data_IF_184567248872
#
_entry.id   IF_184567248872
#
_cell.length_a   1.000
_cell.length_b   1.000
_cell.length_c   1.000
_cell.angle_alpha   90.00
_cell.angle_beta   90.00
_cell.angle_gamma   90.00
#
_symmetry.space_group_name_H-M   'P 1'
#
loop_
_entity.id
_entity.type
_entity.pdbx_description
1 polymer ?
#
# COMPACT_ATOMS: atom_id res chain seq x y z
N UNK A 1 5.64 -4.68 -30.62
CA UNK A 1 4.69 -3.97 -30.11
C UNK A 1 5.27 -3.53 -28.78
N UNK A 2 6.47 -3.39 -28.04
CA UNK A 2 6.75 -3.91 -26.35
C UNK A 2 6.10 -2.66 -25.65
N UNK A 3 5.22 -1.97 -25.32
CA UNK A 3 4.60 -1.08 -24.50
C UNK A 3 5.65 -1.58 -23.26
N UNK A 4 6.52 -0.78 -22.86
CA UNK A 4 7.53 -0.92 -22.12
C UNK A 4 7.33 -2.16 -20.60
N UNK A 5 7.78 -3.46 -20.65
CA UNK A 5 7.44 -4.17 -19.47
C UNK A 5 7.86 -3.58 -17.95
N UNK A 6 8.41 -2.65 -17.52
CA UNK A 6 8.60 -1.99 -16.32
C UNK A 6 7.65 -1.21 -16.53
N UNK A 7 6.43 -1.03 -17.29
CA UNK A 7 5.47 0.11 -17.07
C UNK A 7 4.27 -0.46 -16.76
N UNK A 8 4.38 -2.35 -17.55
CA UNK A 8 3.44 -2.82 -16.99
C UNK A 8 3.63 -3.71 -15.56
N UNK A 9 4.77 -3.86 -15.10
CA UNK A 9 4.63 -4.66 -14.20
C UNK A 9 4.82 -3.43 -13.20
N UNK A 10 4.87 -2.84 -12.93
CA UNK A 10 4.60 -1.04 -12.38
C UNK A 10 2.91 -1.57 -11.60
N UNK A 11 2.39 -1.27 -12.77
CA UNK A 11 0.50 -1.21 -12.80
C UNK A 11 0.34 -2.62 -12.38
N UNK A 12 0.93 -3.56 -12.23
CA UNK A 12 0.42 -4.70 -11.66
C UNK A 12 0.66 -4.83 -10.13
N UNK A 13 1.96 -4.16 -9.90
CA UNK A 13 2.49 -4.11 -8.36
C UNK A 13 1.42 -2.75 -8.12
N UNK A 14 0.91 -2.02 -8.44
CA UNK A 14 -0.07 -0.63 -8.21
C UNK A 14 -1.14 -1.08 -7.62
N UNK A 15 -1.72 -2.13 -8.19
CA UNK A 15 -3.13 -2.62 -8.69
C UNK A 15 -2.97 -3.82 -6.89
N UNK A 16 -2.09 -4.52 -6.70
CA UNK A 16 -2.02 -4.84 -5.47
C UNK A 16 -2.03 -4.36 -4.45
N UNK A 17 -1.03 -3.21 -4.56
CA UNK A 17 -0.70 -2.41 -3.71
C UNK A 17 -2.25 -2.01 -2.76
N UNK A 18 -2.94 -0.87 -3.97
CA UNK A 18 -3.97 -0.67 -4.17
C UNK A 18 -5.37 -1.60 -3.37
N UNK A 19 -5.22 -2.38 -3.26
CA UNK A 19 -6.06 -3.69 -3.10
C UNK A 19 -5.79 -4.01 -1.37
N UNK A 20 -4.91 -4.51 -1.54
CA UNK A 20 -3.64 -4.41 0.00
C UNK A 20 -4.64 -3.53 0.65
N UNK A 21 -3.76 -2.22 0.28
CA UNK A 21 -4.44 -0.77 1.32
C UNK A 21 -6.23 -0.76 1.37
N UNK A 22 -6.89 -1.50 0.34
CA UNK A 22 -8.15 -1.32 1.06
C UNK A 22 -8.75 -2.38 1.96
N UNK A 23 -7.76 -3.88 1.82
CA UNK A 23 -7.92 -4.38 3.29
C UNK A 23 -7.81 -3.89 4.60
N UNK A 24 -6.41 -3.78 4.60
CA UNK A 24 -5.38 -2.93 5.69
C UNK A 24 -6.88 -1.63 6.14
N UNK A 25 -7.28 -1.05 5.02
CA UNK A 25 -8.84 0.25 5.89
C UNK A 25 -9.62 -0.36 6.32
N UNK A 26 -9.68 -1.27 5.44
CA UNK A 26 -11.40 -2.32 5.87
C UNK A 26 -11.21 -3.25 7.15
N UNK A 27 -10.24 -3.57 7.70
CA UNK A 27 -9.66 -4.19 8.81
C UNK A 27 -9.49 -3.02 9.75
N UNK A 28 -8.71 -2.08 10.09
CA UNK A 28 -8.63 -1.11 10.61
C UNK A 28 -10.01 -0.61 11.22
N UNK A 29 -11.00 -0.54 10.46
CA UNK A 29 -12.65 -0.11 10.94
C UNK A 29 -13.33 -1.20 11.60
N UNK A 30 -12.59 -2.31 11.90
CA UNK A 30 -13.21 -3.21 12.09
C UNK A 30 -13.15 -3.53 14.16
N UNK A 31 -11.74 -2.93 14.26
CA UNK A 31 -10.62 -2.64 15.47
C UNK A 31 -11.45 -1.82 16.22
N UNK A 32 -11.25 -1.55 17.95
CA UNK A 32 -10.99 -0.41 18.28
C UNK A 32 -9.90 0.27 18.18
N UNK A 33 -10.30 1.56 18.44
CA UNK A 33 -9.60 2.93 17.96
C UNK A 33 -8.33 3.13 18.66
N UNK A 34 -8.27 2.01 20.41
CA UNK A 34 -7.50 1.81 21.33
C UNK A 34 -6.17 0.92 20.17
N UNK A 35 -6.86 -0.19 19.98
CA UNK A 35 -6.05 -0.85 19.11
C UNK A 35 -4.80 -0.54 18.17
N UNK A 36 -6.32 0.32 17.38
CA UNK A 36 -5.37 0.77 15.89
C UNK A 36 -4.63 1.85 16.14
N UNK A 37 -4.29 2.38 17.28
CA UNK A 37 -3.87 4.27 17.37
C UNK A 37 -2.28 3.82 16.89
N UNK A 38 -1.73 2.99 17.21
CA UNK A 38 -0.13 2.64 17.23
C UNK A 38 0.22 2.37 15.41
N UNK A 39 -0.84 1.88 14.54
CA UNK A 39 -1.07 1.42 13.31
C UNK A 39 -1.57 2.63 12.22
N UNK A 40 -1.83 3.43 12.55
CA UNK A 40 -2.92 4.60 12.11
C UNK A 40 -2.17 5.52 11.39
N UNK A 41 -1.13 5.46 12.41
CA UNK A 41 0.22 6.54 12.26
C UNK A 41 0.92 6.15 10.68
N UNK A 42 1.33 5.06 10.69
CA UNK A 42 1.70 4.05 9.45
C UNK A 42 0.40 4.03 8.32
N UNK A 43 -0.52 3.83 8.61
CA UNK A 43 -1.48 3.89 7.04
C UNK A 43 -1.51 5.42 7.07
N UNK A 44 -2.08 6.02 7.95
CA UNK A 44 -2.08 7.73 7.27
C UNK A 44 -0.52 8.22 6.00
N UNK A 45 1.20 7.61 6.87
CA UNK A 45 1.88 7.70 6.14
C UNK A 45 2.26 7.29 4.92
N UNK A 46 1.21 6.07 4.50
CA UNK A 46 1.00 4.75 3.50
C UNK A 46 -0.16 5.71 2.69
N UNK A 47 -1.29 6.28 3.45
CA UNK A 47 -2.45 7.44 2.19
C UNK A 47 -1.46 8.26 2.16
N UNK A 48 -0.93 9.32 2.12
CA UNK A 48 -0.32 10.27 1.91
C UNK A 48 0.67 10.18 1.11
N UNK A 49 1.55 9.04 0.92
CA UNK A 49 2.43 8.67 0.15
C UNK A 49 1.84 8.36 -1.14
N UNK A 50 0.96 7.26 -1.30
CA UNK A 50 0.29 6.73 -2.42
C UNK A 50 -0.61 7.80 -3.24
N UNK A 51 -1.52 8.76 -2.23
CA UNK A 51 -2.38 9.91 -2.90
C UNK A 51 -1.13 10.69 -4.02
N UNK A 52 0.00 10.96 -3.55
CA UNK A 52 1.21 11.31 -4.43
C UNK A 52 1.71 10.89 -5.94
N UNK A 53 1.47 9.67 -5.93
CA UNK A 53 2.26 8.67 -6.41
C UNK A 53 1.29 7.71 -7.06
N UNK A 54 0.18 8.02 -7.29
CA UNK A 54 -0.61 6.78 -7.80
C UNK A 54 -0.33 6.88 -9.30
N UNK A 55 -0.01 7.61 -9.71
CA UNK A 55 0.20 7.02 -11.48
C UNK A 55 2.12 6.22 -11.58
N UNK A 56 2.18 5.80 -10.60
CA UNK A 56 3.52 5.01 -10.79
C UNK A 56 4.44 5.73 -11.53
N UNK A 57 4.37 6.98 -11.89
CA UNK A 57 5.03 7.57 -12.72
C UNK A 57 6.51 7.90 -12.77
N UNK A 58 7.01 8.55 -11.44
CA UNK A 58 7.83 9.09 -10.87
C UNK A 58 8.77 8.09 -9.95
N UNK A 59 7.91 7.29 -9.62
CA UNK A 59 8.44 6.04 -8.68
C UNK A 59 8.91 4.95 -9.56
N UNK A 60 10.75 4.30 -8.86
CA UNK A 60 11.10 3.02 -9.62
C UNK A 60 10.14 2.04 -9.61
N UNK A 61 10.90 1.10 -10.25
CA UNK A 61 9.89 -0.07 -9.57
C UNK A 61 10.56 -0.72 -8.45
N UNK A 62 11.98 -0.94 -8.37
CA UNK A 62 12.02 -1.03 -6.79
C UNK A 62 11.03 -0.58 -5.99
N UNK A 63 11.26 0.88 -5.84
CA UNK A 63 10.73 1.66 -4.93
C UNK A 63 9.16 1.08 -4.77
N UNK A 64 8.32 0.67 -5.73
CA UNK A 64 7.04 -0.01 -6.17
C UNK A 64 6.86 -1.39 -5.28
N UNK A 65 7.91 -2.40 -5.54
CA UNK A 65 8.32 -3.62 -4.13
C UNK A 65 8.27 -3.28 -3.21
N UNK A 66 9.26 -1.78 -2.86
CA UNK A 66 9.27 -1.83 -1.73
C UNK A 66 7.52 -1.21 -0.81
N UNK A 67 7.02 -0.72 -1.71
CA UNK A 67 5.92 0.13 -0.94
C UNK A 67 4.84 -1.05 -1.00
N UNK A 68 4.82 -2.75 -1.87
CA UNK A 68 4.00 -3.15 -1.56
C UNK A 68 4.46 -4.17 -0.58
N UNK A 69 5.86 -4.57 -0.19
CA UNK A 69 6.13 -4.70 1.40
C UNK A 69 5.86 -4.24 2.84
N UNK A 70 5.65 -2.95 2.16
CA UNK A 70 5.58 -2.05 3.32
C UNK A 70 3.72 -1.92 3.60
N UNK A 71 3.15 -2.10 2.60
CA UNK A 71 1.62 -1.88 3.00
C UNK A 71 1.22 -3.85 3.15
N UNK A 72 2.13 -4.83 2.62
CA UNK A 72 1.75 -5.66 3.52
C UNK A 72 2.17 -5.98 4.94
N UNK A 73 3.31 -5.78 5.33
CA UNK A 73 3.41 -5.46 6.58
C UNK A 73 2.95 -5.14 7.70
N UNK A 74 2.02 -4.08 7.21
CA UNK A 74 0.73 -3.22 7.72
C UNK A 74 0.01 -4.23 7.66
N UNK A 75 -0.62 -4.68 6.43
CA UNK A 75 -1.29 -5.83 6.94
C UNK A 75 -1.63 -6.45 7.79
N UNK A 76 -0.57 -7.60 7.71
CA UNK A 76 -0.07 -8.39 9.07
C UNK A 76 -0.39 -8.14 10.08
N UNK A 77 0.32 -6.56 10.07
CA UNK A 77 -0.11 -6.34 11.73
C UNK A 77 -1.17 -5.84 12.26
N UNK A 78 -1.73 -5.33 11.21
CA UNK A 78 -3.46 -4.95 11.51
C UNK A 78 -4.50 -6.70 11.71
N UNK A 79 -4.04 -7.67 11.20
CA UNK A 79 -4.47 -8.81 11.15
C UNK A 79 -4.31 -9.46 12.36
N UNK A 80 -3.28 -9.26 13.56
CA UNK A 80 -2.75 -9.83 14.14
C UNK A 80 -3.26 -8.71 15.85
N UNK A 81 -4.13 -7.91 15.48
CA UNK A 81 -4.43 -7.01 16.60
C UNK A 81 -5.70 -7.52 17.01
#
# INVERSE_FOLDING_TARGET
MITNQVAYDKKLLGNKIEETFKEVSSLLRLHDSSETMYIMGDWHAFNDFWSKHADLAEISLEETQERLQQVTDLLERVKNL
#
